data_IF_571124619617
#
_entry.id   IF_571124619617
#
_cell.length_a   1.000
_cell.length_b   1.000
_cell.length_c   1.000
_cell.angle_alpha   90.00
_cell.angle_beta   90.00
_cell.angle_gamma   90.00
#
_symmetry.space_group_name_H-M   'P 1'
#
loop_
_entity.id
_entity.type
_entity.pdbx_description
1 polymer ?
#
# COMPACT_ATOMS: atom_id res chain seq x y z
N UNK A 1 -4.23 8.46 -15.56
CA UNK A 1 -3.00 9.78 -14.87
C UNK A 1 -2.89 8.72 -13.28
N UNK A 2 -1.94 9.09 -12.85
CA UNK A 2 -1.63 8.51 -11.56
C UNK A 2 -2.03 9.18 -10.78
N UNK A 3 -2.32 8.25 -9.46
CA UNK A 3 -2.63 8.76 -8.35
C UNK A 3 -1.58 9.53 -8.02
N UNK A 4 -2.05 11.35 -6.84
CA UNK A 4 -0.96 11.63 -6.18
C UNK A 4 -1.00 11.73 -4.80
N UNK A 5 -0.18 11.70 -3.69
CA UNK A 5 -0.64 11.86 -2.51
C UNK A 5 -1.31 13.34 -2.48
N UNK A 6 -1.86 13.68 -1.24
CA UNK A 6 -2.10 15.05 -1.08
C UNK A 6 -1.12 15.91 -0.76
N UNK A 7 -1.02 17.02 -0.71
CA UNK A 7 -0.18 18.13 -0.19
C UNK A 7 -0.81 18.68 0.92
N UNK A 8 -0.09 18.79 1.77
CA UNK A 8 -0.55 19.42 3.38
C UNK A 8 -0.22 20.92 3.60
N UNK A 9 -0.74 21.33 3.77
CA UNK A 9 -0.35 23.56 4.24
C UNK A 9 0.11 23.11 5.90
N UNK A 10 0.89 23.40 5.83
CA UNK A 10 1.35 23.67 7.27
C UNK A 10 0.59 25.08 7.74
N UNK A 11 0.30 24.81 8.84
CA UNK A 11 -0.30 25.93 10.05
C UNK A 11 0.77 26.78 10.39
N UNK A 12 2.03 26.59 10.96
CA UNK A 12 2.93 27.21 10.68
C UNK A 12 4.70 26.74 9.95
N UNK A 13 5.44 27.58 8.96
CA UNK A 13 6.49 27.04 8.58
C UNK A 13 7.66 26.11 9.99
N UNK A 14 8.57 25.48 9.17
CA UNK A 14 9.02 24.59 9.87
C UNK A 14 10.83 24.83 9.55
N UNK A 15 11.43 25.03 10.45
CA UNK A 15 13.25 24.78 10.03
C UNK A 15 13.42 23.57 9.42
N UNK A 16 13.71 23.77 7.98
CA UNK A 16 14.64 22.28 7.95
C UNK A 16 15.88 21.86 7.98
N UNK A 17 16.14 20.79 7.86
CA UNK A 17 17.75 20.33 8.44
C UNK A 17 18.97 21.67 7.94
N UNK A 18 18.59 21.77 6.63
CA UNK A 18 19.53 22.78 5.99
C UNK A 18 19.59 24.57 6.28
N UNK A 19 18.50 24.65 6.82
CA UNK A 19 17.99 25.92 7.60
C UNK A 19 16.98 26.40 6.42
N UNK A 20 16.42 25.57 5.81
CA UNK A 20 15.39 26.60 4.60
C UNK A 20 14.06 26.74 5.39
N UNK A 21 13.18 27.14 5.30
CA UNK A 21 11.76 26.99 5.59
C UNK A 21 10.96 26.54 4.63
N UNK A 22 9.92 25.51 5.36
CA UNK A 22 9.05 24.34 4.82
C UNK A 22 7.38 25.03 5.31
N UNK A 23 6.80 25.20 4.30
CA UNK A 23 5.47 25.75 4.52
C UNK A 23 4.90 24.41 4.25
N UNK A 24 5.13 23.83 3.31
CA UNK A 24 4.47 22.33 2.88
C UNK A 24 4.77 21.21 2.51
N UNK A 25 4.12 19.97 3.14
CA UNK A 25 4.78 19.28 2.61
C UNK A 25 3.75 17.92 1.58
N UNK A 26 5.39 17.59 0.80
CA UNK A 26 4.43 16.59 0.10
C UNK A 26 4.14 15.27 0.51
N UNK A 27 2.76 14.92 0.60
CA UNK A 27 2.65 13.61 1.49
C UNK A 27 3.20 12.66 0.47
N UNK A 28 3.98 11.01 0.38
CA UNK A 28 4.43 10.01 -0.23
C UNK A 28 3.76 9.14 -0.01
N UNK A 29 3.15 7.80 -1.13
CA UNK A 29 2.73 6.81 -0.85
C UNK A 29 3.58 5.92 -0.49
N UNK A 30 2.81 5.56 0.91
CA UNK A 30 3.58 4.31 1.81
C UNK A 30 3.92 2.78 0.74
N UNK A 31 5.06 2.53 0.37
CA UNK A 31 5.20 1.42 0.27
C UNK A 31 5.38 -0.33 1.10
N UNK A 32 5.31 -1.40 0.68
CA UNK A 32 5.35 -2.75 1.42
C UNK A 32 6.27 -2.68 2.15
N UNK A 33 7.68 -2.90 1.51
CA UNK A 33 8.56 -3.03 2.07
C UNK A 33 9.25 -2.12 2.91
N UNK A 34 8.80 -0.66 2.34
CA UNK A 34 9.36 0.31 3.49
C UNK A 34 8.72 0.47 4.99
N UNK A 35 7.33 0.11 4.83
CA UNK A 35 6.11 0.27 5.84
C UNK A 35 6.58 -0.78 6.97
N UNK A 36 6.64 -2.11 6.02
CA UNK A 36 7.15 -3.19 6.96
C UNK A 36 8.67 -3.02 8.13
N UNK A 37 9.55 -2.21 7.09
CA UNK A 37 10.74 -2.03 7.94
C UNK A 37 10.63 -1.47 9.02
N UNK A 38 9.32 -0.24 8.93
CA UNK A 38 9.54 1.01 9.67
C UNK A 38 8.38 0.50 10.81
N UNK A 39 7.78 -0.51 10.82
CA UNK A 39 7.05 -1.08 11.57
C UNK A 39 7.94 -2.12 12.57
N UNK A 40 8.97 -3.13 11.88
CA UNK A 40 10.19 -3.44 12.79
C UNK A 40 10.99 -3.04 13.64
N UNK A 41 11.21 -1.63 13.17
CA UNK A 41 12.22 -0.90 13.91
C UNK A 41 11.35 -0.39 14.98
N UNK A 42 9.97 0.08 15.01
CA UNK A 42 9.24 0.36 16.26
C UNK A 42 8.70 -0.68 17.09
N UNK A 43 8.89 -1.72 16.91
CA UNK A 43 8.15 -2.85 17.70
C UNK A 43 6.29 -2.77 17.75
N UNK A 44 6.72 -2.81 19.25
CA UNK A 44 5.48 -3.20 19.54
C UNK A 44 4.26 -1.78 20.02
N UNK A 45 4.67 -0.54 19.65
CA UNK A 45 4.37 0.40 20.62
C UNK A 45 3.64 1.13 19.05
N UNK A 46 2.04 1.35 19.58
CA UNK A 46 1.23 1.58 18.38
C UNK A 46 1.56 3.62 17.80
N UNK A 47 2.27 4.10 19.11
CA UNK A 47 2.18 5.91 18.67
C UNK A 47 3.83 5.61 18.24
N UNK A 48 4.91 4.72 18.19
CA UNK A 48 6.47 4.89 17.44
C UNK A 48 6.10 4.17 16.20
N UNK A 49 5.13 3.19 16.23
CA UNK A 49 4.69 2.84 14.54
C UNK A 49 3.99 3.78 13.85
N UNK A 50 3.33 4.49 14.66
CA UNK A 50 2.76 5.73 13.77
C UNK A 50 3.68 6.99 13.31
N UNK A 51 4.47 7.03 14.38
CA UNK A 51 5.82 8.08 14.02
C UNK A 51 6.82 7.46 12.89
N UNK A 52 7.04 6.60 13.16
CA UNK A 52 7.80 5.93 11.84
C UNK A 52 7.29 5.53 10.14
N UNK A 53 6.07 5.73 10.57
CA UNK A 53 5.25 5.46 9.45
C UNK A 53 4.55 7.42 8.83
N UNK A 54 5.17 8.12 9.70
CA UNK A 54 5.21 9.45 9.62
C UNK A 54 6.01 9.79 9.00
N UNK A 55 7.30 9.13 9.14
CA UNK A 55 8.90 9.91 9.05
C UNK A 55 8.73 9.68 7.49
N UNK A 56 8.29 8.32 7.10
CA UNK A 56 7.92 7.72 5.65
C UNK A 56 7.06 8.49 4.76
N UNK A 57 6.12 8.76 5.38
CA UNK A 57 4.97 9.42 4.38
C UNK A 57 5.31 11.35 4.18
N UNK A 58 6.01 11.42 5.26
CA UNK A 58 6.70 13.17 4.72
C UNK A 58 7.76 13.16 4.19
N UNK A 59 8.66 12.39 4.11
CA UNK A 59 10.17 12.41 4.48
C UNK A 59 11.01 13.70 5.08
N UNK A 60 10.19 14.01 6.14
CA UNK A 60 10.99 14.51 7.16
C UNK A 60 11.42 13.73 7.92
N UNK A 61 12.87 14.75 8.52
CA UNK A 61 13.59 14.41 10.07
C UNK A 61 13.26 14.43 11.10
N UNK A 62 13.43 13.52 11.74
CA UNK A 62 12.79 13.38 13.39
C UNK A 62 12.47 14.95 14.23
N UNK A 63 13.96 15.36 13.68
CA UNK A 63 13.46 16.96 14.09
C UNK A 63 12.90 17.91 13.34
N UNK A 64 12.74 17.98 12.47
CA UNK A 64 12.15 18.08 11.73
C UNK A 64 10.31 18.14 12.11
N UNK A 65 9.72 16.85 12.00
CA UNK A 65 8.64 16.41 12.55
C UNK A 65 8.09 16.86 13.35
N UNK A 66 9.47 16.63 14.50
CA UNK A 66 8.85 17.29 16.09
C UNK A 66 8.66 19.02 16.45
N UNK A 67 8.69 19.73 15.46
CA UNK A 67 8.61 20.94 15.16
C UNK A 67 6.84 21.12 14.62
N UNK A 68 6.45 20.05 14.47
CA UNK A 68 4.88 20.44 13.70
C UNK A 68 4.00 20.48 14.75
N UNK A 69 3.12 21.57 14.38
CA UNK A 69 2.19 21.35 15.12
C UNK A 69 1.40 20.48 15.33
N UNK A 70 0.66 20.40 16.92
CA UNK A 70 -0.36 19.18 16.95
C UNK A 70 -1.39 18.89 15.64
N UNK A 71 -1.97 20.09 15.29
CA UNK A 71 -3.17 19.58 14.40
C UNK A 71 -2.39 19.48 12.94
N UNK A 72 -0.97 19.46 12.51
CA UNK A 72 -1.07 19.35 11.51
C UNK A 72 -0.46 17.94 11.36
N UNK A 73 0.34 16.99 12.66
CA UNK A 73 0.48 15.87 12.76
C UNK A 73 -0.85 14.88 12.96
N UNK A 74 -1.76 15.53 13.54
CA UNK A 74 -2.79 15.04 13.72
C UNK A 74 -3.76 14.44 11.92
N UNK A 75 -3.69 15.58 11.15
CA UNK A 75 -3.65 15.32 9.40
C UNK A 75 -2.84 14.06 9.13
N UNK A 76 -1.50 14.45 9.41
CA UNK A 76 -0.24 13.72 8.77
C UNK A 76 -0.86 12.04 9.32
N UNK A 77 -1.37 12.04 10.65
CA UNK A 77 -1.70 10.67 11.11
C UNK A 77 -2.97 10.13 10.53
N UNK A 78 -3.84 11.22 10.12
CA UNK A 78 -5.44 10.66 9.34
C UNK A 78 -4.91 9.93 7.95
N UNK A 79 -3.93 10.62 7.35
CA UNK A 79 -3.17 10.25 5.93
C UNK A 79 -2.78 8.86 5.99
N UNK A 80 -1.33 8.43 7.00
CA UNK A 80 -0.66 7.14 7.39
C UNK A 80 -2.06 6.26 7.66
N UNK A 81 -2.62 6.68 8.46
CA UNK A 81 -4.23 5.57 8.83
C UNK A 81 -4.47 5.08 7.33
N UNK A 82 -4.98 6.10 6.79
CA UNK A 82 -5.83 5.41 5.44
C UNK A 82 -5.00 4.99 4.49
N UNK A 83 -4.00 5.53 4.48
CA UNK A 83 -2.88 4.43 3.62
C UNK A 83 -2.36 2.74 4.36
N UNK A 84 -2.57 2.97 5.45
CA UNK A 84 -2.14 2.06 5.89
C UNK A 84 -3.10 0.87 6.21
N UNK A 85 -4.63 1.38 5.94
CA UNK A 85 -5.77 0.34 6.25
C UNK A 85 -6.29 0.67 5.03
N UNK A 86 -6.87 1.15 4.27
CA UNK A 86 -7.33 1.32 3.09
C UNK A 86 -6.67 0.18 1.63
N UNK A 87 -7.92 -0.34 0.68
CA UNK A 87 -7.37 -0.81 -0.35
C UNK A 87 -7.35 -0.02 -1.47
N UNK A 88 -6.72 -0.10 -2.22
CA UNK A 88 -6.15 0.92 -3.82
C UNK A 88 -8.00 1.91 -4.16
N UNK A 89 -8.23 0.96 -3.99
CA UNK A 89 -10.03 1.23 -4.75
C UNK A 89 -10.48 2.32 -4.13
N UNK A 90 -10.44 2.53 -2.97
CA UNK A 90 -10.69 3.50 -2.07
C UNK A 90 -9.93 5.27 -2.67
N UNK A 91 -8.96 4.83 -2.67
CA UNK A 91 -8.18 6.23 -3.74
C UNK A 91 -8.99 6.64 -5.05
N UNK A 92 -8.63 5.84 -5.26
CA UNK A 92 -8.62 5.45 -7.24
C UNK A 92 -10.07 6.10 -7.70
N UNK A 93 -11.36 5.64 -6.20
CA UNK A 93 -12.73 6.08 -6.18
C UNK A 93 -12.94 8.06 -6.29
N UNK A 94 -11.76 8.38 -5.89
CA UNK A 94 -11.56 10.01 -5.57
C UNK A 94 -11.40 10.49 -6.70
N UNK A 95 -10.95 9.70 -7.61
CA UNK A 95 -9.98 10.42 -8.95
C UNK A 95 -10.65 10.37 -9.90
N UNK A 96 -10.99 11.73 -10.87
CA UNK A 96 -12.15 11.68 -11.67
C UNK A 96 -11.47 10.99 -13.12
N UNK A 97 -12.16 10.34 -13.82
CA UNK A 97 -11.65 9.57 -14.98
C UNK A 97 -11.08 8.28 -14.37
N UNK A 98 -10.75 7.91 -13.10
CA UNK A 98 -9.82 6.48 -12.61
C UNK A 98 -10.60 5.39 -13.61
N UNK A 99 -10.06 5.11 -14.66
CA UNK A 99 -10.30 3.42 -15.03
C UNK A 99 -10.59 2.54 -14.30
N UNK A 100 -11.20 2.19 -14.18
CA UNK A 100 -12.10 0.82 -13.21
C UNK A 100 -12.38 -0.65 -14.33
N UNK A 101 -12.25 -1.50 -13.81
CA UNK A 101 -11.98 -2.82 -14.05
C UNK A 101 -13.77 -3.23 -13.75
N UNK A 102 -14.63 -3.93 -14.60
CA UNK A 102 -15.40 -4.82 -14.32
C UNK A 102 -14.79 -5.96 -13.75
N UNK A 103 -13.76 -6.43 -14.60
CA UNK A 103 -13.42 -7.42 -13.65
C UNK A 103 -12.85 -7.62 -12.34
N UNK A 104 -13.05 -8.48 -11.62
CA UNK A 104 -12.99 -8.24 -9.84
C UNK A 104 -11.25 -8.72 -10.29
N UNK A 105 -11.09 -9.77 -10.86
CA UNK A 105 -9.68 -10.43 -11.02
C UNK A 105 -8.51 -9.33 -12.33
N UNK A 106 -9.07 -8.17 -12.40
CA UNK A 106 -8.28 -6.92 -13.22
C UNK A 106 -8.11 -6.04 -11.93
N UNK A 107 -7.02 -5.78 -11.27
CA UNK A 107 -6.65 -5.09 -10.19
C UNK A 107 -5.72 -3.93 -11.09
N UNK A 108 -6.53 -2.55 -10.79
CA UNK A 108 -5.98 -1.46 -10.86
C UNK A 108 -5.14 -1.16 -9.61
N UNK A 109 -4.18 -0.58 -10.45
CA UNK A 109 -2.95 0.12 -8.80
C UNK A 109 -2.98 1.73 -9.28
N UNK A 110 -3.00 1.72 -7.99
CA UNK A 110 -2.90 3.12 -7.17
C UNK A 110 -1.67 3.60 -7.45
N UNK A 111 -0.70 3.00 -7.35
CA UNK A 111 1.15 3.63 -7.54
C UNK A 111 1.31 2.00 -8.91
N UNK A 112 1.97 3.04 -10.15
CA UNK A 112 2.83 2.48 -11.23
C UNK A 112 3.68 1.50 -10.46
N UNK A 113 4.02 0.09 -10.98
CA UNK A 113 5.27 -0.90 -10.83
C UNK A 113 5.78 -0.59 -11.73
N UNK A 114 6.96 -0.28 -11.57
CA UNK A 114 8.54 -0.81 -12.60
C UNK A 114 9.16 -2.05 -12.53
N UNK A 115 8.82 -2.96 -13.04
CA UNK A 115 9.56 -4.56 -13.11
C UNK A 115 9.84 -4.42 -14.18
N UNK A 116 10.86 -5.20 -14.41
CA UNK A 116 11.46 -5.70 -15.69
C UNK A 116 11.90 -5.06 -16.91
N UNK A 117 12.13 -4.08 -16.64
CA UNK A 117 12.02 -2.40 -17.61
C UNK A 117 10.96 -2.31 -18.16
N UNK A 118 9.67 -2.78 -17.56
CA UNK A 118 8.54 -2.42 -18.20
C UNK A 118 7.59 -1.34 -17.14
N UNK A 119 6.42 -0.47 -17.13
CA UNK A 119 5.75 -0.02 -16.01
C UNK A 119 4.52 -1.18 -15.88
N UNK A 120 3.74 -1.17 -15.04
CA UNK A 120 2.59 -1.74 -14.88
C UNK A 120 1.62 -1.19 -13.95
N UNK A 121 0.57 -0.83 -14.72
CA UNK A 121 -0.57 0.14 -14.26
C UNK A 121 -1.68 -1.19 -13.47
N UNK A 122 -1.89 -2.03 -14.08
CA UNK A 122 -2.93 -3.19 -13.63
C UNK A 122 -2.33 -4.63 -13.40
N UNK A 123 -2.55 -5.60 -12.64
CA UNK A 123 -2.20 -6.24 -12.43
C UNK A 123 -3.79 -7.52 -12.84
N UNK A 124 -3.77 -8.37 -13.55
CA UNK A 124 -4.41 -9.63 -13.80
C UNK A 124 -3.96 -10.43 -12.75
N UNK A 125 -4.79 -11.59 -11.88
CA UNK A 125 -4.99 -12.48 -10.89
C UNK A 125 -5.68 -13.46 -11.44
N UNK A 126 -4.51 -14.59 -11.12
CA UNK A 126 -5.01 -16.03 -11.53
C UNK A 126 -5.57 -16.27 -10.09
N UNK A 127 -6.36 -17.46 -10.16
CA UNK A 127 -6.90 -18.25 -8.72
C UNK A 127 -5.43 -19.77 -8.84
N UNK A 128 -5.11 -19.27 -7.63
CA UNK A 128 -4.20 -20.46 -7.07
C UNK A 128 -4.52 -21.76 -7.22
N UNK A 129 -3.84 -22.71 -8.21
CA UNK A 129 -4.36 -24.14 -7.83
C UNK A 129 -4.23 -24.73 -6.19
N UNK A 130 -4.92 -25.79 -6.14
CA UNK A 130 -4.47 -26.50 -4.96
C UNK A 130 -3.05 -26.89 -4.50
N UNK A 131 -2.35 -27.30 -5.53
CA UNK A 131 -0.99 -27.63 -5.39
C UNK A 131 -0.29 -25.97 -4.70
N UNK A 132 -0.15 -24.93 -5.49
CA UNK A 132 0.37 -23.95 -4.45
C UNK A 132 -0.16 -23.43 -3.05
N UNK A 133 -1.72 -23.74 -3.07
CA UNK A 133 -1.61 -23.34 -1.34
C UNK A 133 -1.16 -24.57 -0.76
N UNK A 134 -0.94 -26.02 -1.05
CA UNK A 134 -0.14 -26.93 -0.25
C UNK A 134 1.01 -26.31 -0.27
N UNK A 135 1.96 -26.09 -1.00
CA UNK A 135 3.05 -25.02 -1.03
C UNK A 135 3.17 -24.02 -0.01
N UNK A 136 2.51 -22.97 0.10
CA UNK A 136 2.20 -21.90 0.78
C UNK A 136 2.49 -22.43 2.37
N UNK A 137 1.50 -23.19 2.93
CA UNK A 137 1.18 -24.05 3.95
C UNK A 137 2.61 -24.39 4.79
N UNK A 138 3.63 -25.11 3.71
CA UNK A 138 4.70 -25.23 4.35
C UNK A 138 5.41 -24.43 4.88
N UNK A 139 5.47 -23.02 4.50
CA UNK A 139 6.10 -21.87 4.44
C UNK A 139 6.57 -21.42 6.11
N UNK A 140 7.25 -21.18 7.10
CA UNK A 140 7.34 -20.91 8.22
C UNK A 140 6.59 -19.43 8.97
N UNK A 141 6.48 -18.83 8.29
CA UNK A 141 6.07 -16.96 8.81
C UNK A 141 4.77 -16.89 7.52
N UNK A 142 3.34 -15.73 8.59
CA UNK A 142 2.55 -15.31 7.74
C UNK A 142 3.18 -14.49 6.58
N UNK A 143 4.86 -13.68 6.47
CA UNK A 143 4.86 -13.01 5.68
C UNK A 143 5.15 -14.17 4.64
N UNK A 144 5.67 -14.93 4.52
CA UNK A 144 6.23 -15.40 3.99
C UNK A 144 5.11 -16.20 2.71
N UNK A 145 4.33 -16.86 3.18
CA UNK A 145 2.74 -17.17 2.93
C UNK A 145 2.09 -16.28 2.35
N UNK A 146 1.88 -15.24 2.66
CA UNK A 146 1.33 -13.55 2.40
C UNK A 146 2.08 -13.66 0.54
N UNK A 147 3.49 -13.35 0.93
CA UNK A 147 4.25 -13.00 -0.39
C UNK A 147 4.59 -14.28 -1.49
N UNK A 148 4.84 -15.52 -1.23
CA UNK A 148 4.10 -16.64 -1.91
C UNK A 148 3.00 -16.52 -2.86
N UNK A 149 1.93 -16.72 -1.91
CA UNK A 149 0.92 -16.71 -2.70
C UNK A 149 0.77 -15.38 -3.75
N UNK A 150 1.27 -14.19 -3.34
CA UNK A 150 0.88 -13.21 -3.56
C UNK A 150 1.94 -13.10 -5.13
N UNK A 151 2.59 -13.47 -4.78
CA UNK A 151 3.29 -13.79 -5.95
C UNK A 151 3.42 -14.53 -7.02
N UNK A 152 2.43 -15.91 -6.73
CA UNK A 152 1.80 -16.53 -7.67
C UNK A 152 0.56 -16.69 -8.14
N UNK A 153 -0.19 -15.40 -7.68
CA UNK A 153 -1.55 -15.26 -8.26
C UNK A 153 -1.38 -13.90 -9.41
N UNK A 154 -0.30 -13.18 -8.65
CA UNK A 154 -0.34 -12.13 -9.45
C UNK A 154 1.35 -11.86 -11.41
N UNK A 155 1.90 -13.19 -10.95
CA UNK A 155 2.80 -13.74 -11.85
C UNK A 155 3.90 -12.87 -11.60
N UNK A 156 4.20 -11.69 -10.54
CA UNK A 156 4.99 -11.07 -9.99
C UNK A 156 6.31 -11.78 -9.46
N UNK A 157 7.92 -11.42 -9.33
CA UNK A 157 8.56 -12.18 -8.78
C UNK A 157 8.84 -11.69 -6.95
N UNK A 158 9.05 -12.50 -5.84
CA UNK A 158 8.84 -12.00 -4.84
C UNK A 158 9.53 -10.38 -4.51
N UNK A 159 10.90 -10.39 -5.07
CA UNK A 159 11.74 -8.94 -5.29
C UNK A 159 10.38 -8.21 -5.27
N UNK A 160 9.64 -8.25 -6.37
CA UNK A 160 9.10 -6.93 -6.93
C UNK A 160 7.70 -6.70 -5.76
N UNK A 161 7.57 -7.43 -5.13
CA UNK A 161 6.17 -7.55 -4.22
C UNK A 161 6.65 -5.96 -3.05
N UNK A 162 8.01 -5.64 -3.23
CA UNK A 162 8.56 -4.78 -2.29
C UNK A 162 8.24 -3.12 -2.71
N UNK A 163 7.76 -3.26 -3.83
CA UNK A 163 7.48 -1.97 -4.97
C UNK A 163 6.04 -1.55 -4.77
N UNK A 164 5.33 -2.62 -4.63
CA UNK A 164 4.15 -2.68 -4.43
C UNK A 164 3.40 -1.38 -3.25
N UNK A 165 2.54 -0.44 -3.59
CA UNK A 165 2.05 0.93 -2.22
C UNK A 165 1.09 -0.20 -1.34
N UNK A 166 0.98 0.31 0.00
CA UNK A 166 0.38 -0.44 0.83
C UNK A 166 -1.47 -0.51 0.56
N UNK A 167 -1.76 0.25 0.17
CA UNK A 167 -3.42 0.07 -0.50
C UNK A 167 -3.47 -0.64 -1.84
N UNK A 168 -2.68 -0.68 -2.53
CA UNK A 168 -2.07 -2.09 -3.85
C UNK A 168 -2.53 -3.63 -3.05
N UNK A 169 -1.11 -3.40 -2.05
CA UNK A 169 -0.88 -4.68 -1.39
C UNK A 169 -2.45 -5.21 -0.49
N UNK A 170 -3.29 -4.07 0.11
CA UNK A 170 -4.49 -4.30 0.54
C UNK A 170 -5.01 -4.69 -0.38
N UNK A 171 -5.70 -4.31 -1.56
CA UNK A 171 -6.54 -4.88 -2.14
C UNK A 171 -6.11 -6.17 -2.59
N UNK A 172 -4.65 -6.58 -3.41
CA UNK A 172 -4.70 -7.42 -3.51
C UNK A 172 -4.70 -8.51 -2.73
N UNK A 173 -4.83 -8.73 -1.24
CA UNK A 173 -4.51 -9.14 -0.02
C UNK A 173 -6.35 -10.28 -0.17
N UNK A 174 -6.98 -8.59 -0.17
CA UNK A 174 -8.81 -8.92 0.02
C UNK A 174 -9.05 -9.81 -1.23
N UNK A 175 -8.22 -9.88 -2.56
CA UNK A 175 -9.31 -10.99 -3.59
C UNK A 175 -8.36 -12.20 -3.55
N UNK A 176 -7.38 -12.59 -3.18
CA UNK A 176 -6.45 -13.48 -2.89
C UNK A 176 -7.46 -14.24 -1.68
N UNK A 177 -7.46 -13.17 -0.83
CA UNK A 177 -8.27 -14.30 0.29
C UNK A 177 -9.77 -15.00 -0.12
N UNK A 178 -10.21 -14.40 -0.81
CA UNK A 178 -11.38 -14.56 -1.74
C UNK A 178 -11.27 -16.08 -2.38
N UNK A 179 -10.36 -15.75 -3.20
CA UNK A 179 -9.61 -16.86 -4.18
C UNK A 179 -9.36 -18.50 -3.04
N UNK A 180 -8.82 -17.93 -1.92
CA UNK A 180 -8.35 -18.97 -1.17
C UNK A 180 -9.31 -19.78 0.24
N UNK A 181 -10.62 -19.03 -0.22
CA UNK A 181 -11.41 -19.34 1.34
C UNK A 181 -13.00 -19.57 0.43
N UNK A 182 -13.43 -18.55 -0.73
CA UNK A 182 -14.90 -18.29 -1.19
C UNK A 182 -15.03 -19.80 -1.96
N UNK A 183 -16.06 -20.54 -1.81
CA UNK A 183 -16.44 -21.66 -3.04
C UNK A 183 -17.07 -21.15 -4.57
N UNK A 184 -16.52 -22.06 -4.95
CA UNK A 184 -16.59 -21.91 -6.84
C UNK A 184 -17.73 -21.40 -6.90
N UNK A 185 -19.19 -21.50 -6.45
CA UNK A 185 -20.33 -21.00 -6.54
C UNK A 185 -19.82 -19.24 -6.83
N UNK A 186 -19.22 -18.49 -5.71
CA UNK A 186 -19.36 -17.37 -5.48
C UNK A 186 -18.33 -16.79 -7.23
N UNK A 187 -17.50 -17.67 -8.02
CA UNK A 187 -16.90 -17.09 -8.55
C UNK A 187 -17.84 -17.12 -10.47
N UNK A 188 -19.03 -17.82 -9.96
CA UNK A 188 -19.54 -18.34 -11.10
C UNK A 188 -20.78 -17.59 -11.32
N UNK A 189 -21.23 -16.46 -9.82
CA UNK A 189 -22.25 -15.79 -9.93
C UNK A 189 -21.51 -14.32 -10.49
N UNK A 190 -20.25 -14.06 -10.60
CA UNK A 190 -19.63 -13.03 -10.19
C UNK A 190 -19.24 -12.57 -12.02
N UNK A 191 -19.18 -13.37 -13.32
CA UNK A 191 -18.94 -13.79 -14.53
C UNK A 191 -20.53 -13.35 -14.85
N UNK A 192 -21.47 -13.85 -14.20
CA UNK A 192 -22.58 -13.96 -15.30
C UNK A 192 -23.61 -12.80 -14.95
N UNK A 193 -22.92 -11.61 -14.69
CA UNK A 193 -23.81 -9.91 -14.92
C UNK A 193 -23.83 -9.16 -15.83
#
# INVERSE_FOLDING_TARGET
>A
MSWMPPQHDLLSPITGDDGSQINQIQLKPLFYAAQKEALERAGDDEDDQFFELALLATGLSVKELDQLKRPDYVSIAQYVHEMSTRPASYFLDQVEDAQKSDDPDQVQLLQPLAVTGRTVTSLSLEMPVLRATKVMKKLKTAKERAEFITAHCTGLMIPDLALISVPDWTQLQVRIDDFLNQPAAYFRNATSK
#
